data_IF_291093611892
#
_entry.id   IF_291093611892
#
_cell.length_a   1.000
_cell.length_b   1.000
_cell.length_c   1.000
_cell.angle_alpha   90.00
_cell.angle_beta   90.00
_cell.angle_gamma   90.00
#
_symmetry.space_group_name_H-M   'P 1'
#
loop_
_entity.id
_entity.type
_entity.pdbx_description
1 polymer ?
2 non-polymer ?
3 non-polymer ?
4 water ?
#
# COMPACT_ATOMS: atom_id res chain seq x y z
N UNK A 3 6.26 -2.04 17.92
CA UNK A 3 6.02 -2.59 16.59
C UNK A 3 7.26 -2.38 15.73
N UNK A 4 7.52 -3.34 14.84
CA UNK A 4 8.66 -3.27 13.94
C UNK A 4 8.21 -2.75 12.58
N UNK A 5 9.01 -1.86 12.01
CA UNK A 5 8.69 -1.23 10.74
C UNK A 5 9.94 -1.16 9.88
N UNK A 6 9.73 -1.19 8.56
CA UNK A 6 10.79 -1.05 7.58
C UNK A 6 10.38 0.01 6.58
N UNK A 7 11.34 0.85 6.18
CA UNK A 7 11.10 1.85 5.16
C UNK A 7 11.34 1.25 3.78
N UNK A 8 10.45 1.57 2.84
CA UNK A 8 10.50 0.95 1.53
C UNK A 8 9.72 1.76 0.50
N UNK A 9 10.03 1.51 -0.76
CA UNK A 9 9.19 1.95 -1.87
C UNK A 9 8.58 0.73 -2.55
N UNK A 10 7.55 0.99 -3.34
CA UNK A 10 6.89 -0.05 -4.11
C UNK A 10 6.86 0.35 -5.57
N UNK A 11 6.96 -0.65 -6.45
CA UNK A 11 6.78 -0.45 -7.88
C UNK A 11 5.86 -1.53 -8.40
N UNK A 12 4.97 -1.17 -9.32
CA UNK A 12 4.06 -2.17 -9.89
C UNK A 12 4.81 -3.05 -10.89
N UNK A 13 4.14 -4.11 -11.35
CA UNK A 13 4.83 -5.08 -12.20
C UNK A 13 5.16 -4.52 -13.57
N UNK A 14 4.49 -3.44 -13.98
CA UNK A 14 4.93 -2.70 -15.16
C UNK A 14 6.03 -1.70 -14.83
N UNK A 15 6.51 -1.68 -13.58
CA UNK A 15 7.61 -0.85 -13.14
C UNK A 15 7.24 0.63 -13.03
N UNK A 16 5.97 0.91 -12.75
CA UNK A 16 5.55 2.25 -12.38
C UNK A 16 5.79 2.49 -10.89
N UNK A 17 6.28 3.68 -10.58
CA UNK A 17 6.51 4.17 -9.23
C UNK A 17 5.25 4.87 -8.72
N UNK A 18 5.19 5.07 -7.41
CA UNK A 18 4.04 5.69 -6.78
C UNK A 18 4.44 7.05 -6.22
N UNK A 19 3.61 8.06 -6.49
CA UNK A 19 3.81 9.42 -6.01
C UNK A 19 2.50 9.95 -5.42
N UNK A 20 2.62 11.04 -4.67
CA UNK A 20 1.44 11.70 -4.13
C UNK A 20 0.60 12.32 -5.24
N UNK A 21 -0.72 12.25 -5.07
CA UNK A 21 -1.69 12.81 -6.02
C UNK A 21 -2.66 13.68 -5.22
N UNK A 22 -2.16 14.79 -4.70
CA UNK A 22 -2.92 15.58 -3.77
C UNK A 22 -2.72 15.06 -2.37
N UNK A 23 -3.48 15.60 -1.41
CA UNK A 23 -3.22 15.23 0.00
C UNK A 23 -3.58 13.80 0.36
N UNK A 24 -4.59 13.20 -0.27
CA UNK A 24 -5.11 11.92 0.20
C UNK A 24 -5.23 10.88 -0.93
N UNK A 25 -4.39 10.99 -1.95
CA UNK A 25 -4.41 9.97 -2.99
C UNK A 25 -2.99 9.76 -3.49
N UNK A 26 -2.73 8.55 -3.98
CA UNK A 26 -1.49 8.21 -4.66
C UNK A 26 -1.80 7.95 -6.13
N UNK A 27 -0.80 8.16 -6.98
CA UNK A 27 -0.91 7.83 -8.39
C UNK A 27 0.35 7.09 -8.82
N UNK A 28 0.26 6.38 -9.94
CA UNK A 28 1.36 5.57 -10.43
C UNK A 28 1.82 6.09 -11.78
N UNK A 29 3.12 6.21 -11.95
CA UNK A 29 3.63 6.67 -13.23
C UNK A 29 5.03 6.12 -13.45
N UNK A 30 5.41 6.08 -14.72
CA UNK A 30 6.75 5.67 -15.06
C UNK A 30 7.71 6.80 -14.72
N UNK A 31 8.71 6.49 -13.90
CA UNK A 31 9.66 7.47 -13.40
C UNK A 31 11.05 6.91 -13.51
N UNK A 32 12.01 7.78 -13.84
CA UNK A 32 13.42 7.42 -13.85
C UNK A 32 14.20 8.71 -13.67
N UNK A 33 15.40 8.59 -13.11
CA UNK A 33 16.28 9.74 -13.00
C UNK A 33 16.05 10.58 -11.76
N UNK A 34 16.19 11.90 -11.90
CA UNK A 34 16.06 12.79 -10.75
C UNK A 34 14.65 12.76 -10.17
N UNK A 35 13.65 12.50 -11.00
CA UNK A 35 12.27 12.46 -10.52
C UNK A 35 12.04 11.37 -9.48
N UNK A 36 12.93 10.38 -9.38
CA UNK A 36 12.77 9.30 -8.42
C UNK A 36 12.59 9.81 -7.00
N UNK A 37 13.14 11.00 -6.70
CA UNK A 37 12.96 11.61 -5.39
C UNK A 37 11.50 11.87 -5.07
N UNK A 38 10.63 11.94 -6.08
CA UNK A 38 9.22 12.21 -5.85
C UNK A 38 8.45 10.99 -5.35
N UNK A 39 9.04 9.80 -5.41
CA UNK A 39 8.26 8.62 -5.06
C UNK A 39 7.98 8.57 -3.56
N UNK A 40 6.87 7.94 -3.22
CA UNK A 40 6.44 7.83 -1.84
C UNK A 40 7.28 6.76 -1.15
N UNK A 41 7.78 7.09 0.03
CA UNK A 41 8.44 6.13 0.90
C UNK A 41 7.46 5.69 1.97
N UNK A 42 7.26 4.40 2.07
CA UNK A 42 6.36 3.81 3.05
C UNK A 42 7.13 3.39 4.29
N UNK A 43 6.45 3.46 5.42
CA UNK A 43 6.84 2.69 6.59
C UNK A 43 5.90 1.50 6.66
N UNK A 44 6.41 0.32 6.34
CA UNK A 44 5.64 -0.91 6.41
C UNK A 44 5.81 -1.47 7.80
N UNK A 45 4.71 -1.53 8.55
CA UNK A 45 4.71 -2.08 9.90
C UNK A 45 4.19 -3.51 9.86
N UNK A 46 4.79 -4.38 10.67
CA UNK A 46 4.40 -5.77 10.72
C UNK A 46 3.47 -5.97 11.91
N UNK A 47 2.19 -6.19 11.61
CA UNK A 47 1.14 -6.00 12.60
C UNK A 47 0.52 -7.33 12.99
N UNK A 48 -0.47 -7.28 13.88
CA UNK A 48 -1.15 -8.48 14.33
C UNK A 48 -2.18 -8.91 13.29
N UNK A 49 -2.31 -10.22 13.13
CA UNK A 49 -3.25 -10.79 12.19
C UNK A 49 -2.89 -12.22 11.89
N UNK A 50 -3.80 -12.89 11.17
CA UNK A 50 -3.56 -14.26 10.74
C UNK A 50 -2.42 -14.30 9.73
N UNK A 51 -1.52 -15.27 9.89
CA UNK A 51 -0.28 -15.29 9.13
C UNK A 51 0.02 -16.69 8.61
N UNK A 52 0.71 -16.74 7.47
CA UNK A 52 1.25 -17.97 6.91
C UNK A 52 2.61 -17.66 6.30
N UNK A 53 3.24 -18.68 5.71
CA UNK A 53 4.57 -18.47 5.13
C UNK A 53 4.53 -17.41 4.04
N UNK A 54 3.46 -17.38 3.25
CA UNK A 54 3.37 -16.49 2.11
C UNK A 54 2.36 -15.36 2.31
N UNK A 55 1.78 -15.22 3.50
CA UNK A 55 0.77 -14.20 3.79
C UNK A 55 1.14 -13.52 5.10
N UNK A 56 1.49 -12.23 5.04
CA UNK A 56 2.04 -11.50 6.17
C UNK A 56 1.23 -10.22 6.37
N UNK A 57 0.56 -10.03 7.51
CA UNK A 57 -0.23 -8.80 7.69
C UNK A 57 0.67 -7.60 7.95
N UNK A 58 0.41 -6.51 7.20
CA UNK A 58 1.19 -5.29 7.33
C UNK A 58 0.24 -4.09 7.32
N UNK A 59 0.75 -2.98 7.82
CA UNK A 59 0.14 -1.69 7.58
C UNK A 59 1.12 -0.86 6.77
N UNK A 60 0.58 0.01 5.92
CA UNK A 60 1.38 0.83 5.01
C UNK A 60 1.15 2.29 5.38
N UNK A 61 2.04 2.85 6.19
CA UNK A 61 2.04 4.27 6.47
C UNK A 61 3.01 5.00 5.57
N UNK A 62 2.83 6.31 5.46
CA UNK A 62 3.75 7.15 4.71
C UNK A 62 4.85 7.59 5.66
N UNK A 63 6.10 7.44 5.23
CA UNK A 63 7.21 7.68 6.15
C UNK A 63 7.17 9.11 6.69
N UNK A 64 7.29 9.23 8.01
CA UNK A 64 7.34 10.52 8.70
C UNK A 64 6.02 11.28 8.64
N UNK A 65 4.93 10.60 8.30
CA UNK A 65 3.63 11.25 8.24
C UNK A 65 2.62 10.41 9.00
N UNK A 66 1.63 11.09 9.60
CA UNK A 66 0.56 10.40 10.31
C UNK A 66 -0.57 10.04 9.35
N UNK A 67 -0.20 9.31 8.30
CA UNK A 67 -1.11 8.92 7.24
C UNK A 67 -0.89 7.46 6.91
N UNK A 68 -1.98 6.71 6.80
CA UNK A 68 -1.94 5.29 6.48
C UNK A 68 -2.90 4.99 5.35
N UNK A 69 -2.52 4.03 4.51
CA UNK A 69 -3.49 3.48 3.57
C UNK A 69 -4.56 2.72 4.33
N UNK A 70 -5.80 2.86 3.86
CA UNK A 70 -6.98 2.41 4.59
C UNK A 70 -8.03 1.92 3.60
N UNK A 71 -8.72 0.83 3.95
CA UNK A 71 -9.77 0.26 3.11
C UNK A 71 -11.10 0.49 3.79
N UNK A 72 -11.98 1.25 3.14
CA UNK A 72 -13.29 1.56 3.69
C UNK A 72 -14.32 1.56 2.57
N UNK A 73 -15.59 1.42 2.96
CA UNK A 73 -16.69 1.57 2.01
C UNK A 73 -16.91 3.04 1.72
N UNK A 74 -16.96 3.40 0.44
CA UNK A 74 -17.22 4.77 0.02
C UNK A 74 -18.18 4.71 -1.16
N UNK A 75 -19.31 5.40 -1.05
CA UNK A 75 -20.41 5.22 -2.00
C UNK A 75 -20.75 3.74 -2.15
N UNK A 76 -20.69 3.01 -1.04
CA UNK A 76 -21.03 1.59 -0.92
C UNK A 76 -20.03 0.66 -1.59
N UNK A 77 -18.85 1.14 -1.97
CA UNK A 77 -17.87 0.28 -2.62
C UNK A 77 -16.56 0.29 -1.85
N UNK A 78 -15.91 -0.87 -1.68
CA UNK A 78 -14.58 -0.89 -1.05
C UNK A 78 -13.63 0.02 -1.80
N UNK A 79 -13.02 0.95 -1.08
CA UNK A 79 -12.10 1.88 -1.70
C UNK A 79 -10.84 1.99 -0.85
N UNK A 80 -9.80 2.44 -1.51
CA UNK A 80 -8.52 2.74 -0.88
C UNK A 80 -8.46 4.24 -0.59
N UNK A 81 -8.14 4.59 0.65
CA UNK A 81 -7.98 5.98 1.02
C UNK A 81 -6.71 6.15 1.84
N UNK A 82 -6.22 7.38 1.90
CA UNK A 82 -5.22 7.74 2.88
C UNK A 82 -5.95 8.33 4.07
N UNK A 83 -5.65 7.84 5.26
CA UNK A 83 -6.37 8.24 6.45
C UNK A 83 -5.39 8.78 7.48
N UNK A 84 -5.72 9.93 8.07
CA UNK A 84 -4.85 10.48 9.11
C UNK A 84 -5.17 9.82 10.44
N UNK A 85 -4.16 9.78 11.31
CA UNK A 85 -4.29 9.20 12.64
C UNK A 85 -3.59 10.12 13.64
N UNK A 86 -3.87 9.88 14.91
CA UNK A 86 -3.21 10.62 15.98
C UNK A 86 -1.74 10.22 15.99
N UNK A 87 -0.81 11.15 15.76
CA UNK A 87 0.60 10.76 15.64
C UNK A 87 1.21 10.24 16.93
N UNK A 88 0.54 10.37 18.07
CA UNK A 88 1.08 9.85 19.32
C UNK A 88 0.75 8.38 19.54
N UNK A 89 -0.16 7.81 18.76
CA UNK A 89 -0.65 6.46 18.99
C UNK A 89 -0.25 5.47 17.90
N UNK A 90 0.45 5.93 16.87
CA UNK A 90 0.78 5.12 15.70
C UNK A 90 2.25 5.27 15.36
N UNK A 91 2.87 4.21 14.80
CA UNK A 91 2.21 2.94 14.48
C UNK A 91 2.03 2.10 15.74
N UNK A 92 1.19 1.07 15.67
CA UNK A 92 1.02 0.16 16.79
C UNK A 92 0.89 -1.26 16.26
N UNK A 93 1.13 -2.22 17.16
CA UNK A 93 1.11 -3.63 16.77
C UNK A 93 -0.29 -4.09 16.39
N UNK A 94 -1.31 -3.62 17.11
CA UNK A 94 -2.69 -4.03 16.86
C UNK A 94 -3.40 -2.91 16.10
N UNK A 95 -3.12 -2.85 14.81
CA UNK A 95 -3.76 -1.86 13.95
C UNK A 95 -5.20 -2.29 13.67
N UNK A 96 -6.09 -1.30 13.57
CA UNK A 96 -7.47 -1.54 13.17
C UNK A 96 -7.52 -2.19 11.79
N UNK A 97 -8.53 -3.04 11.58
CA UNK A 97 -8.53 -3.93 10.42
C UNK A 97 -8.52 -3.18 9.09
N UNK A 98 -9.12 -1.98 9.03
CA UNK A 98 -9.14 -1.21 7.79
C UNK A 98 -7.74 -0.85 7.32
N UNK A 99 -6.76 -0.85 8.22
CA UNK A 99 -5.39 -0.49 7.89
C UNK A 99 -4.55 -1.69 7.50
N UNK A 100 -5.09 -2.90 7.61
CA UNK A 100 -4.29 -4.11 7.46
C UNK A 100 -4.41 -4.66 6.04
N UNK A 101 -3.26 -4.99 5.46
CA UNK A 101 -3.17 -5.67 4.17
C UNK A 101 -2.40 -6.96 4.38
N UNK A 102 -2.84 -8.00 3.69
CA UNK A 102 -2.08 -9.25 3.65
C UNK A 102 -1.09 -9.17 2.50
N UNK A 103 0.19 -9.11 2.85
CA UNK A 103 1.27 -9.05 1.87
C UNK A 103 1.57 -10.49 1.47
N UNK A 104 1.30 -10.82 0.21
CA UNK A 104 1.31 -12.19 -0.29
C UNK A 104 2.36 -12.29 -1.38
N UNK A 105 3.28 -13.24 -1.24
CA UNK A 105 4.32 -13.44 -2.24
C UNK A 105 3.86 -14.50 -3.23
N UNK A 106 3.79 -14.14 -4.51
CA UNK A 106 3.49 -15.11 -5.56
C UNK A 106 4.39 -14.84 -6.76
N UNK A 107 5.14 -15.86 -7.19
CA UNK A 107 5.99 -15.76 -8.38
C UNK A 107 6.97 -14.59 -8.30
N UNK A 108 7.62 -14.44 -7.14
CA UNK A 108 8.65 -13.42 -6.91
C UNK A 108 8.11 -11.99 -6.99
N UNK A 109 6.80 -11.82 -6.80
CA UNK A 109 6.18 -10.51 -6.73
C UNK A 109 5.31 -10.49 -5.49
N UNK A 110 4.82 -9.31 -5.15
CA UNK A 110 3.97 -9.14 -3.97
C UNK A 110 2.59 -8.64 -4.39
N UNK A 111 1.56 -9.16 -3.74
CA UNK A 111 0.23 -8.59 -3.83
C UNK A 111 -0.14 -8.12 -2.43
N UNK A 112 -1.00 -7.11 -2.35
CA UNK A 112 -1.47 -6.56 -1.08
C UNK A 112 -2.99 -6.66 -1.05
N UNK A 113 -3.50 -7.70 -0.38
CA UNK A 113 -4.93 -7.93 -0.25
C UNK A 113 -5.46 -7.21 0.99
N UNK A 114 -6.61 -6.55 0.84
CA UNK A 114 -7.24 -5.92 1.99
C UNK A 114 -7.65 -7.01 2.98
N UNK A 115 -7.23 -6.86 4.24
CA UNK A 115 -7.70 -7.81 5.25
C UNK A 115 -9.18 -7.61 5.53
N UNK A 116 -9.66 -6.38 5.37
CA UNK A 116 -11.06 -6.08 5.65
C UNK A 116 -11.98 -6.62 4.55
N UNK A 117 -11.52 -6.55 3.30
CA UNK A 117 -12.31 -6.93 2.13
C UNK A 117 -11.56 -8.02 1.38
N UNK A 118 -11.86 -9.29 1.64
CA UNK A 118 -11.13 -10.38 1.00
C UNK A 118 -11.22 -10.29 -0.52
N UNK A 119 -10.09 -10.58 -1.17
CA UNK A 119 -9.96 -10.62 -2.62
C UNK A 119 -10.07 -9.26 -3.28
N UNK A 120 -9.92 -8.18 -2.50
CA UNK A 120 -9.72 -6.85 -3.04
C UNK A 120 -8.26 -6.48 -2.80
N UNK A 121 -7.62 -5.87 -3.80
CA UNK A 121 -6.17 -5.72 -3.81
C UNK A 121 -5.79 -4.29 -4.16
N UNK A 122 -4.68 -3.83 -3.59
CA UNK A 122 -4.08 -2.59 -4.06
C UNK A 122 -3.75 -2.77 -5.54
N UNK A 123 -4.18 -1.81 -6.36
CA UNK A 123 -4.12 -1.98 -7.80
C UNK A 123 -3.69 -0.68 -8.47
N UNK A 124 -3.09 -0.82 -9.65
CA UNK A 124 -2.80 0.32 -10.50
C UNK A 124 -3.39 0.07 -11.88
N UNK A 125 -3.57 1.16 -12.62
CA UNK A 125 -4.02 1.07 -14.00
C UNK A 125 -2.82 0.95 -14.93
N UNK A 126 -3.07 0.46 -16.15
CA UNK A 126 -2.00 0.44 -17.14
C UNK A 126 -1.65 1.85 -17.60
N UNK A 127 -2.63 2.74 -17.67
CA UNK A 127 -2.37 4.11 -18.08
C UNK A 127 -1.51 4.83 -17.05
N UNK A 128 -0.76 5.82 -17.54
CA UNK A 128 0.07 6.68 -16.71
C UNK A 128 -0.80 7.67 -15.93
N UNK A 129 -0.31 8.05 -14.74
CA UNK A 129 -0.85 9.17 -13.96
C UNK A 129 -2.27 8.95 -13.46
N UNK A 130 -2.66 7.71 -13.21
CA UNK A 130 -3.96 7.39 -12.68
C UNK A 130 -3.84 6.96 -11.22
N UNK A 131 -4.91 7.06 -10.45
CA UNK A 131 -4.82 6.79 -9.01
C UNK A 131 -4.51 5.33 -8.71
N UNK A 132 -3.85 5.12 -7.58
CA UNK A 132 -3.80 3.80 -6.96
C UNK A 132 -5.15 3.54 -6.32
N UNK A 133 -5.68 2.34 -6.48
CA UNK A 133 -7.03 2.07 -6.05
C UNK A 133 -7.13 0.66 -5.50
N UNK A 134 -8.27 0.36 -4.91
CA UNK A 134 -8.58 -0.98 -4.45
C UNK A 134 -9.41 -1.65 -5.52
N UNK A 135 -8.89 -2.73 -6.08
CA UNK A 135 -9.52 -3.42 -7.20
C UNK A 135 -10.00 -4.79 -6.77
N UNK A 136 -11.13 -5.21 -7.33
CA UNK A 136 -11.69 -6.51 -7.00
C UNK A 136 -11.40 -7.59 -8.03
N UNK A 140 -6.73 -9.40 -14.86
CA UNK A 140 -7.31 -8.58 -15.90
C UNK A 140 -6.40 -7.46 -16.36
N UNK A 141 -7.00 -6.34 -16.76
CA UNK A 141 -6.20 -5.21 -17.24
C UNK A 141 -5.45 -4.53 -16.10
N UNK A 142 -6.09 -4.43 -14.93
CA UNK A 142 -5.48 -3.73 -13.81
C UNK A 142 -4.36 -4.55 -13.18
N UNK A 143 -3.35 -3.84 -12.69
CA UNK A 143 -2.13 -4.44 -12.16
C UNK A 143 -2.29 -4.59 -10.65
N UNK A 144 -2.02 -5.80 -10.13
CA UNK A 144 -2.08 -6.08 -8.69
C UNK A 144 -0.78 -6.62 -8.11
N UNK A 145 0.28 -6.72 -8.91
CA UNK A 145 1.57 -7.26 -8.47
C UNK A 145 2.59 -6.14 -8.36
N UNK A 146 3.44 -6.24 -7.33
CA UNK A 146 4.43 -5.22 -7.00
C UNK A 146 5.75 -5.87 -6.62
N UNK A 147 6.82 -5.07 -6.71
CA UNK A 147 8.07 -5.36 -6.02
C UNK A 147 8.33 -4.26 -4.99
N UNK A 148 9.16 -4.60 -4.01
CA UNK A 148 9.54 -3.72 -2.91
C UNK A 148 11.01 -3.36 -3.03
N UNK A 149 11.33 -2.09 -2.78
CA UNK A 149 12.72 -1.64 -2.74
C UNK A 149 12.99 -1.13 -1.33
N UNK A 150 14.04 -1.65 -0.71
CA UNK A 150 14.36 -1.24 0.65
C UNK A 150 15.10 0.09 0.61
N UNK A 151 14.81 0.94 1.60
CA UNK A 151 15.41 2.26 1.72
C UNK A 151 16.10 2.35 3.07
N UNK A 152 17.26 3.02 3.10
CA UNK A 152 18.01 3.22 4.34
C UNK A 152 17.19 3.97 5.39
X LIG B 1 -11.46 3.25 15.32
X LIG B 1 -11.80 2.05 14.55
X LIG B 1 -12.51 4.25 15.16
X LIG B 1 -11.35 2.89 16.73
X LIG B 1 -10.19 3.79 14.86
X LIG C 1 14.76 -4.44 -6.79
X LIG C 1 13.36 -6.21 -5.82
X LIG C 1 11.55 -7.58 -4.71
X LIG C 1 11.90 -8.87 -5.11
X LIG C 1 11.02 -9.90 -4.84
X LIG C 1 9.56 -8.31 -3.83
X LIG C 1 9.85 -9.61 -4.18
X LIG C 1 12.33 -6.44 -4.93
X LIG C 1 10.40 -7.30 -4.08
X LIG C 1 13.77 -7.07 -6.59
X LIG C 1 15.59 -2.57 -5.45
X LIG C 1 13.86 -4.96 -5.76
X LIG C 1 15.95 -3.73 -6.19
X LIG C 1 8.65 -11.01 -3.72
#
# INVERSE_FOLDING_TARGET
>A
APVRSLNCTLRDSQQKSLVMSGPYELKALHLQGQDMEQQVVFSMSFVQGEESNDKIPVALGLKEKNLYLSCVLKDDKPTLQLESVDPKNYPKKKMEKRFVFNKIEINNKLEFESAQFPNWYISTSQAENMPVFLGGTKGGQDITDFTMQFVSS
>B hetero
1 SO4 S O1 O2 O3 O4
>C hetero
1 OGE C1 C2 C3 C4 C5 C6 C7 N1 N2 O1 O N C BR
#
